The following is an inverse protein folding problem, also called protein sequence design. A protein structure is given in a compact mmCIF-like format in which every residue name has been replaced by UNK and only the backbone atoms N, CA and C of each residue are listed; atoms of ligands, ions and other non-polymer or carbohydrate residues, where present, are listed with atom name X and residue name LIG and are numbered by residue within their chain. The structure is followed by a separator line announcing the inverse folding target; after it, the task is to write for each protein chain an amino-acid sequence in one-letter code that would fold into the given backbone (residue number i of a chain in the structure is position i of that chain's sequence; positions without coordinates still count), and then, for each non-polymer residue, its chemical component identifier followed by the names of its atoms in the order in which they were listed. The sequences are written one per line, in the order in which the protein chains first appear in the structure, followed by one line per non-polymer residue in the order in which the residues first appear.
data_IF_104360425217
#
_entry.id   IF_104360425217
#
_cell.length_a   1.000
_cell.length_b   1.000
_cell.length_c   1.000
_cell.angle_alpha   90.00
_cell.angle_beta   90.00
_cell.angle_gamma   90.00
#
_symmetry.space_group_name_H-M   'P 1'
#
loop_
_entity.id
_entity.type
_entity.pdbx_description
1 polymer ?
#
# COMPACT_ATOMS: atom_id res chain seq x y z
N UNK A 1 -34.44 22.57 8.76
CA UNK A 1 -33.05 22.22 9.04
C UNK A 1 -32.07 22.95 8.42
N UNK A 2 -31.37 23.34 8.26
CA UNK A 2 -29.95 24.13 7.43
C UNK A 2 -28.73 23.23 7.62
N UNK A 3 -27.85 23.58 6.85
CA UNK A 3 -26.92 22.25 6.23
C UNK A 3 -26.18 22.59 7.32
N UNK A 4 -25.50 23.29 8.46
CA UNK A 4 -24.97 22.98 9.44
C UNK A 4 -25.28 22.02 10.36
N UNK A 5 -26.92 22.12 10.46
CA UNK A 5 -27.26 20.81 11.22
C UNK A 5 -27.36 19.43 10.67
N UNK A 6 -27.36 19.60 9.57
CA UNK A 6 -27.21 18.78 9.08
C UNK A 6 -25.95 17.93 8.59
N UNK A 7 -24.70 18.60 8.49
CA UNK A 7 -23.57 18.32 8.79
C UNK A 7 -23.24 17.51 10.48
N UNK A 8 -23.59 18.13 11.43
CA UNK A 8 -23.29 17.75 12.11
C UNK A 8 -23.98 16.17 12.91
N UNK A 9 -25.34 16.26 11.94
CA UNK A 9 -25.32 15.03 12.14
C UNK A 9 -25.27 14.20 11.19
N UNK A 10 -24.51 14.17 10.67
CA UNK A 10 -23.41 13.63 9.38
C UNK A 10 -22.31 13.18 10.36
N UNK A 11 -21.85 13.87 11.16
CA UNK A 11 -20.63 13.42 11.96
C UNK A 11 -20.95 12.41 13.29
N UNK A 12 -21.75 12.47 13.80
CA UNK A 12 -22.35 11.25 13.99
C UNK A 12 -22.97 9.43 14.04
N UNK A 13 -23.30 10.08 12.35
CA UNK A 13 -24.35 8.65 11.90
C UNK A 13 -23.97 7.52 11.97
N UNK A 14 -24.54 6.72 12.45
CA UNK A 14 -24.07 5.21 12.18
C UNK A 14 -24.12 4.01 11.53
N UNK A 15 -25.07 4.42 10.92
CA UNK A 15 -25.60 3.74 9.74
C UNK A 15 -25.59 3.82 8.32
N UNK A 16 -25.31 3.39 7.44
CA UNK A 16 -25.35 3.77 5.76
C UNK A 16 -26.79 3.84 5.64
N UNK A 17 -27.90 4.03 6.30
CA UNK A 17 -29.35 4.88 6.01
C UNK A 17 -29.34 5.98 6.77
N UNK A 18 -28.94 6.26 8.07
CA UNK A 18 -28.82 7.18 8.11
C UNK A 18 -28.11 8.68 7.53
N UNK A 19 -26.83 8.19 7.20
CA UNK A 19 -25.57 8.71 6.24
C UNK A 19 -26.67 9.10 5.07
N UNK A 20 -27.13 8.28 4.39
CA UNK A 20 -27.96 8.06 3.19
C UNK A 20 -29.27 9.08 3.06
N UNK A 21 -29.86 9.04 4.07
CA UNK A 21 -30.68 9.87 4.01
C UNK A 21 -30.40 11.27 4.07
N UNK A 22 -29.60 11.70 5.20
CA UNK A 22 -29.20 12.75 5.60
C UNK A 22 -28.52 13.43 4.56
N UNK A 23 -27.64 12.38 3.66
CA UNK A 23 -26.53 13.05 2.63
C UNK A 23 -27.62 13.60 1.05
N UNK A 24 -28.93 12.87 1.32
CA UNK A 24 -29.78 13.48 0.39
C UNK A 24 -30.49 14.28 0.66
N UNK A 25 -30.71 14.80 2.10
CA UNK A 25 -31.45 15.62 2.62
C UNK A 25 -30.37 17.32 2.30
N UNK A 26 -29.19 16.97 2.29
CA UNK A 26 -28.48 18.18 2.00
C UNK A 26 -28.73 18.43 0.96
N UNK A 27 -28.28 17.28 0.05
CA UNK A 27 -28.51 17.52 -1.99
C UNK A 27 -29.88 18.44 -1.88
N UNK A 28 -30.72 18.44 -1.00
CA UNK A 28 -32.31 18.61 -1.56
C UNK A 28 -31.90 20.33 -1.45
N UNK A 29 -31.12 20.83 -0.24
CA UNK A 29 -30.75 22.51 -0.16
C UNK A 29 -29.98 22.69 -0.93
N UNK A 30 -28.55 21.87 -1.46
CA UNK A 30 -27.40 22.31 -2.07
C UNK A 30 -27.17 21.10 -2.61
N UNK A 31 -27.63 21.38 -3.51
CA UNK A 31 -27.24 20.40 -4.82
C UNK A 31 -25.83 20.06 -5.15
N UNK A 32 -25.01 21.11 -5.18
CA UNK A 32 -23.74 21.02 -4.99
C UNK A 32 -22.85 20.70 -3.66
N UNK A 33 -23.50 20.21 -3.13
CA UNK A 33 -22.54 20.16 -1.80
C UNK A 33 -21.71 19.00 -1.82
N UNK A 34 -20.54 19.40 -1.49
CA UNK A 34 -19.62 18.02 -1.66
C UNK A 34 -19.51 17.22 -0.60
N UNK A 35 -20.09 17.37 0.70
CA UNK A 35 -20.21 16.49 1.74
C UNK A 35 -21.69 15.54 1.33
N UNK A 36 -22.57 16.03 0.96
CA UNK A 36 -23.87 15.51 0.71
C UNK A 36 -23.65 14.23 -0.59
N UNK A 37 -22.50 14.82 -1.94
CA UNK A 37 -22.69 13.98 -2.63
C UNK A 37 -21.67 12.75 -2.00
N UNK A 38 -20.76 13.07 -1.27
CA UNK A 38 -19.73 11.77 -0.81
C UNK A 38 -20.49 11.10 -0.05
N UNK A 39 -21.44 11.91 1.13
CA UNK A 39 -22.18 10.81 2.19
C UNK A 39 -22.86 9.84 0.92
N UNK A 40 -23.73 10.24 0.03
CA UNK A 40 -24.60 9.90 -0.79
C UNK A 40 -23.98 8.55 -1.30
N UNK A 41 -22.68 8.69 -2.08
CA UNK A 41 -21.79 8.02 -2.96
C UNK A 41 -21.19 6.62 -1.88
N UNK A 42 -20.94 6.88 -0.40
CA UNK A 42 -20.06 6.06 0.38
C UNK A 42 -21.08 4.87 0.66
N UNK A 43 -22.57 5.06 0.58
CA UNK A 43 -23.77 4.02 1.17
C UNK A 43 -24.32 3.49 0.02
N UNK A 44 -24.01 3.53 -1.40
CA UNK A 44 -23.83 2.74 -2.42
C UNK A 44 -23.04 1.47 -2.24
N UNK A 45 -23.52 0.68 -3.31
CA UNK A 45 -23.09 -0.89 -3.15
C UNK A 45 -22.05 -0.50 -4.67
N UNK A 46 -21.10 -1.38 -4.81
CA UNK A 46 -19.97 -1.48 -5.62
C UNK A 46 -20.62 -0.86 -6.72
N UNK A 47 -21.28 -1.91 -7.64
CA UNK A 47 -22.02 -1.28 -8.77
C UNK A 47 -22.23 0.34 -9.12
N UNK A 48 -23.19 0.61 -7.78
CA UNK A 48 -23.42 1.78 -7.59
C UNK A 48 -22.46 2.99 -7.93
N UNK A 49 -21.23 2.21 -6.89
CA UNK A 49 -20.20 3.71 -6.75
C UNK A 49 -19.45 3.71 -8.33
N UNK A 50 -19.36 2.62 -9.26
CA UNK A 50 -18.49 2.84 -10.52
C UNK A 50 -19.66 3.36 -11.19
N UNK A 51 -20.56 3.15 -11.55
CA UNK A 51 -21.90 4.07 -12.25
C UNK A 51 -22.14 5.69 -12.17
N UNK A 52 -21.33 5.92 -10.74
CA UNK A 52 -21.91 7.35 -10.34
C UNK A 52 -20.28 8.22 -9.84
N UNK A 53 -19.33 7.74 -10.40
CA UNK A 53 -18.09 8.21 -10.22
C UNK A 53 -17.84 9.59 -11.04
N UNK A 54 -18.96 10.50 -11.29
CA UNK A 54 -19.01 11.49 -11.84
C UNK A 54 -19.40 12.35 -10.39
N UNK A 55 -19.62 12.02 -9.71
CA UNK A 55 -20.35 12.33 -8.84
C UNK A 55 -19.47 12.76 -7.57
N UNK A 56 -18.37 11.83 -7.35
CA UNK A 56 -16.91 12.05 -7.14
C UNK A 56 -15.79 13.31 -7.43
N UNK A 57 -15.73 13.15 -8.47
CA UNK A 57 -15.45 14.41 -9.44
C UNK A 57 -16.20 15.65 -9.25
N UNK A 58 -17.40 15.70 -9.05
CA UNK A 58 -17.79 17.00 -9.26
C UNK A 58 -17.99 17.23 -7.06
N UNK A 59 -17.85 16.17 -6.30
CA UNK A 59 -17.57 16.68 -5.65
C UNK A 59 -16.11 17.25 -4.80
N UNK A 60 -15.23 16.55 -5.86
CA UNK A 60 -13.44 16.82 -5.34
C UNK A 60 -13.72 18.64 -6.17
N UNK A 61 -14.12 18.47 -7.08
CA UNK A 61 -14.73 20.21 -7.56
C UNK A 61 -14.72 21.14 -6.29
N UNK A 62 -16.01 20.83 -5.72
CA UNK A 62 -16.80 21.70 -5.07
C UNK A 62 -15.94 21.76 -3.31
N UNK A 63 -15.18 21.00 -3.16
CA UNK A 63 -14.84 20.55 -2.17
C UNK A 63 -12.95 21.38 -1.98
N UNK A 64 -12.97 21.62 -3.40
CA UNK A 64 -11.49 22.13 -3.50
C UNK A 64 -11.54 23.57 -3.37
N UNK A 65 -12.56 24.16 -3.81
CA UNK A 65 -13.06 25.27 -3.34
C UNK A 65 -13.02 26.25 -2.61
N UNK A 66 -13.81 24.88 -1.36
CA UNK A 66 -14.03 25.22 -0.01
C UNK A 66 -12.27 25.29 0.78
N UNK A 67 -11.51 24.44 0.36
CA UNK A 67 -10.23 24.48 0.48
C UNK A 67 -9.34 25.33 0.34
N UNK A 68 -9.80 25.85 -1.23
CA UNK A 68 -8.91 27.12 -1.66
C UNK A 68 -9.24 28.81 -0.55
N UNK A 69 -10.45 28.68 -0.09
CA UNK A 69 -11.08 29.68 0.40
C UNK A 69 -10.73 30.20 1.95
N UNK A 70 -9.75 29.17 2.36
CA UNK A 70 -9.33 28.67 3.94
C UNK A 70 -8.03 29.87 4.03
N UNK A 71 -7.81 31.04 4.84
CA UNK A 71 -6.81 31.51 5.13
C UNK A 71 -5.51 31.02 5.32
N UNK A 72 -5.31 29.78 6.23
CA UNK A 72 -3.90 29.14 6.03
C UNK A 72 -4.70 27.27 5.79
N UNK A 73 -3.42 26.82 5.56
CA UNK A 73 -3.76 24.95 5.54
C UNK A 73 -4.47 25.07 6.46
N UNK A 74 -5.46 23.88 6.35
CA UNK A 74 -6.24 23.09 7.91
C UNK A 74 -5.18 21.69 8.08
N UNK A 75 -5.81 21.44 9.18
CA UNK A 75 -5.33 20.24 10.27
C UNK A 75 -6.40 19.57 9.56
N UNK A 76 -5.42 18.56 9.06
CA UNK A 76 -6.12 17.08 8.44
C UNK A 76 -6.83 16.39 9.80
N UNK A 77 -6.69 16.35 10.91
CA UNK A 77 -7.49 15.69 12.16
C UNK A 77 -8.49 16.32 12.97
N UNK A 78 -8.36 18.05 12.54
CA UNK A 78 -9.55 18.68 13.01
C UNK A 78 -10.28 19.10 12.34
N UNK A 79 -10.35 19.08 11.23
CA UNK A 79 -10.87 20.28 10.12
C UNK A 79 -11.59 19.32 9.16
N UNK A 80 -13.00 19.37 9.47
CA UNK A 80 -13.76 18.20 8.35
C UNK A 80 -13.49 18.54 7.03
N UNK A 81 -13.43 19.69 6.27
CA UNK A 81 -12.99 20.01 5.22
C UNK A 81 -12.00 19.53 4.25
N UNK A 82 -11.13 19.53 4.90
CA UNK A 82 -9.88 18.52 4.99
C UNK A 82 -9.99 16.96 4.86
N UNK A 83 -10.65 16.47 5.96
CA UNK A 83 -10.84 15.06 6.25
C UNK A 83 -12.01 14.69 4.89
N UNK A 84 -12.84 15.09 4.43
CA UNK A 84 -14.13 15.25 3.09
C UNK A 84 -12.95 15.45 1.80
N UNK A 85 -12.09 16.33 2.10
CA UNK A 85 -11.10 16.23 0.65
C UNK A 85 -10.54 15.22 1.37
N UNK A 86 -9.48 14.52 1.70
CA UNK A 86 -9.15 13.81 1.51
C UNK A 86 -9.83 12.35 1.45
N UNK A 87 -10.81 11.93 1.80
CA UNK A 87 -12.16 10.91 1.45
C UNK A 87 -12.28 10.67 0.39
N UNK A 88 -12.88 11.67 -0.58
CA UNK A 88 -13.00 12.37 -1.76
C UNK A 88 -12.06 11.85 -2.64
N UNK A 89 -10.85 12.30 -2.74
CA UNK A 89 -9.54 11.72 -3.46
C UNK A 89 -9.44 10.65 -3.10
N UNK A 90 -9.39 10.10 -1.94
CA UNK A 90 -8.98 8.19 -2.00
C UNK A 90 -10.40 7.64 -2.75
N UNK A 91 -11.35 8.10 -2.14
CA UNK A 91 -12.74 7.11 -2.88
C UNK A 91 -12.33 7.25 -4.45
N UNK A 92 -12.24 8.44 -4.66
CA UNK A 92 -12.16 8.92 -6.17
C UNK A 92 -10.82 8.21 -7.21
N UNK A 93 -9.74 8.02 -6.36
CA UNK A 93 -8.44 7.34 -6.74
C UNK A 93 -8.20 6.56 -6.74
N UNK A 94 -9.01 5.85 -6.19
CA UNK A 94 -8.84 4.13 -5.78
C UNK A 94 -9.51 3.90 -7.00
N UNK A 95 -10.76 4.12 -7.03
CA UNK A 95 -12.00 3.88 -7.83
C UNK A 95 -11.64 3.89 -9.53
N UNK A 96 -10.94 5.26 -9.49
CA UNK A 96 -10.48 5.60 -11.15
C UNK A 96 -9.70 4.69 -11.26
N UNK A 97 -8.49 3.90 -10.20
CA UNK A 97 -7.64 3.15 -10.68
C UNK A 97 -8.02 1.71 -10.87
N UNK A 98 -9.29 1.28 -10.36
CA UNK A 98 -9.96 -0.07 -9.84
C UNK A 98 -10.13 0.04 -11.68
N UNK A 99 -11.11 0.98 -12.12
CA UNK A 99 -11.75 1.24 -13.29
C UNK A 99 -10.73 1.52 -14.97
N UNK A 100 -9.66 1.65 -14.11
CA UNK A 100 -8.13 1.19 -15.35
C UNK A 100 -8.34 3.13 -15.81
N UNK A 101 -8.65 3.92 -15.22
CA UNK A 101 -8.68 5.42 -15.71
C UNK A 101 -7.25 6.02 -14.87
N UNK A 102 -6.19 5.09 -14.94
CA UNK A 102 -5.23 5.16 -14.11
C UNK A 102 -4.43 6.86 -14.21
N UNK A 103 -4.21 7.34 -15.75
CA UNK A 103 -3.86 8.89 -16.14
C UNK A 103 -4.56 9.78 -15.40
N UNK A 104 -5.78 9.79 -15.06
CA UNK A 104 -6.67 10.51 -13.93
C UNK A 104 -6.65 10.57 -12.55
N UNK A 105 -6.00 8.94 -11.99
CA UNK A 105 -5.74 8.63 -10.80
C UNK A 105 -5.17 8.87 -10.39
N UNK A 106 -3.60 9.09 -11.40
CA UNK A 106 -2.71 9.86 -11.06
C UNK A 106 -2.62 11.24 -10.40
N UNK A 107 -2.98 11.98 -12.01
CA UNK A 107 -3.81 13.11 -11.03
C UNK A 107 -4.33 13.49 -9.79
N UNK A 108 -5.31 12.81 -9.22
CA UNK A 108 -5.98 12.69 -8.27
C UNK A 108 -4.85 12.68 -7.06
N UNK A 109 -3.62 10.99 -7.16
CA UNK A 109 -2.72 10.80 -6.00
C UNK A 109 -1.98 12.06 -5.56
N UNK A 110 -0.95 12.78 -7.26
CA UNK A 110 -0.72 13.79 -6.93
C UNK A 110 -0.96 14.97 -5.80
N UNK A 111 -2.03 15.12 -5.89
CA UNK A 111 -2.98 16.10 -5.56
C UNK A 111 -3.09 15.97 -3.51
N UNK A 112 -3.34 13.94 -3.48
CA UNK A 112 -4.04 13.86 -2.30
C UNK A 112 -2.88 13.67 -1.98
N UNK A 113 -1.04 13.01 -2.28
CA UNK A 113 -0.13 12.78 -1.48
C UNK A 113 0.43 14.22 -0.86
N UNK A 114 0.02 15.08 -1.64
CA UNK A 114 0.74 16.55 -1.27
C UNK A 114 -0.19 16.99 -0.52
N UNK A 115 -1.47 17.07 -0.25
CA UNK A 115 -1.82 17.05 1.00
C UNK A 115 -1.88 17.03 2.42
N UNK A 116 -1.74 15.26 1.99
CA UNK A 116 -1.73 14.69 2.74
C UNK A 116 0.04 14.52 3.77
N UNK A 117 0.40 15.74 3.78
CA UNK A 117 2.16 16.00 4.61
C UNK A 117 2.46 15.58 5.45
N UNK A 118 1.29 14.52 6.25
CA UNK A 118 1.63 13.80 7.50
C UNK A 118 1.35 12.23 7.50
N UNK A 119 0.87 12.15 6.40
CA UNK A 119 0.81 10.51 5.96
C UNK A 119 -0.94 9.68 6.56
N UNK A 120 -1.72 10.58 7.15
CA UNK A 120 -3.16 10.16 7.61
C UNK A 120 -3.35 9.05 6.95
N UNK A 121 -3.52 9.27 5.62
CA UNK A 121 -4.28 8.33 4.56
C UNK A 121 -3.23 7.76 3.56
N UNK A 122 -3.45 6.40 3.15
CA UNK A 122 -2.93 5.86 1.91
C UNK A 122 -2.87 6.81 0.40
N UNK A 123 -2.62 7.80 0.39
CA UNK A 123 -1.68 8.51 -0.63
C UNK A 123 -1.14 8.39 -1.53
N UNK A 124 -0.01 7.73 -0.81
CA UNK A 124 1.68 7.59 -1.23
C UNK A 124 1.13 5.95 -1.80
N UNK A 125 0.22 4.94 -1.63
CA UNK A 125 -0.09 3.65 -2.03
C UNK A 125 -0.53 4.01 -3.57
N UNK A 126 -1.96 4.98 -2.84
CA UNK A 126 -2.51 5.32 -4.74
C UNK A 126 -1.06 5.59 -5.95
N UNK A 127 -0.63 7.12 -5.32
CA UNK A 127 0.45 7.39 -5.83
C UNK A 127 1.25 6.54 -6.69
N UNK A 128 2.11 5.90 -5.86
CA UNK A 128 3.02 4.66 -6.10
C UNK A 128 2.57 3.62 -7.61
N UNK A 129 0.94 3.32 -6.89
CA UNK A 129 0.53 2.34 -7.68
C UNK A 129 0.20 2.89 -9.13
N UNK A 130 0.04 3.72 -9.31
CA UNK A 130 -0.32 4.61 -10.59
C UNK A 130 0.67 5.00 -11.31
N UNK A 131 1.66 5.09 -10.89
CA UNK A 131 2.98 5.11 -11.48
C UNK A 131 3.53 4.00 -11.98
N UNK A 132 3.35 3.18 -11.18
CA UNK A 132 4.00 1.63 -11.67
C UNK A 132 2.99 1.09 -12.85
N UNK A 133 1.63 1.28 -12.44
CA UNK A 133 0.77 0.87 -13.91
C UNK A 133 1.05 1.56 -15.38
N UNK A 134 1.32 2.93 -14.68
CA UNK A 134 1.81 4.07 -15.78
C UNK A 134 3.29 3.63 -16.71
N UNK A 135 3.98 3.09 -15.97
CA UNK A 135 5.63 2.49 -16.17
C UNK A 135 6.77 3.46 -15.73
N UNK A 136 6.20 4.35 -14.94
CA UNK A 136 6.97 6.17 -14.87
C UNK A 136 7.89 5.94 -13.94
N UNK A 137 8.85 4.34 -14.61
CA UNK A 137 9.95 4.43 -13.57
C UNK A 137 10.97 5.23 -13.30
N UNK A 138 11.26 6.44 -14.32
CA UNK A 138 11.91 7.15 -13.70
C UNK A 138 11.87 8.38 -13.07
N UNK A 139 10.44 8.37 -12.95
CA UNK A 139 10.00 9.89 -11.96
C UNK A 139 9.51 9.00 -11.07
N UNK A 140 9.70 7.61 -10.50
CA UNK A 140 9.58 7.20 -9.45
C UNK A 140 10.35 7.07 -8.73
N UNK A 141 11.99 7.71 -9.17
CA UNK A 141 13.07 8.27 -8.44
C UNK A 141 12.80 9.45 -8.14
N UNK A 142 12.62 10.56 -8.64
CA UNK A 142 12.66 12.16 -8.42
C UNK A 142 11.62 11.81 -7.35
N UNK A 143 10.48 11.31 -7.53
CA UNK A 143 9.33 11.66 -6.58
C UNK A 143 9.98 11.13 -5.25
N UNK A 144 10.02 9.93 -4.98
CA UNK A 144 10.86 9.24 -3.73
C UNK A 144 11.86 10.24 -2.89
N UNK A 145 12.23 10.98 -3.99
CA UNK A 145 13.66 11.80 -3.79
C UNK A 145 12.71 13.18 -2.98
N UNK A 146 11.94 13.94 -3.43
CA UNK A 146 11.17 15.05 -3.50
C UNK A 146 10.04 14.38 -1.74
N UNK A 147 9.68 13.52 -1.46
CA UNK A 147 8.40 12.77 -0.34
C UNK A 147 9.47 12.87 0.83
N UNK A 148 8.96 14.02 1.72
CA UNK A 148 9.66 13.82 2.91
C UNK A 148 8.95 12.51 3.82
N UNK A 149 7.95 11.72 3.37
CA UNK A 149 7.66 11.02 4.24
C UNK A 149 7.98 9.27 3.62
N UNK A 150 8.49 8.14 3.96
CA UNK A 150 8.68 6.29 3.46
C UNK A 150 7.54 6.11 3.69
N UNK A 151 7.24 5.37 2.45
CA UNK A 151 6.10 4.34 2.32
C UNK A 151 6.45 3.50 1.90
N UNK A 152 5.99 1.84 2.15
CA UNK A 152 6.58 0.43 2.19
C UNK A 152 6.02 0.48 0.65
N UNK A 153 4.71 0.71 -0.32
CA UNK A 153 4.59 0.84 -1.69
C UNK A 153 5.82 1.49 -2.46
N UNK A 154 6.10 2.63 -1.98
CA UNK A 154 7.19 3.78 -3.06
C UNK A 154 8.53 2.98 -2.97
N UNK A 155 9.30 1.81 -1.77
CA UNK A 155 10.04 1.48 -1.63
C UNK A 155 10.31 0.18 -2.48
N UNK A 156 9.08 -0.51 -2.06
CA UNK A 156 8.71 -1.70 -3.77
C UNK A 156 8.53 -0.86 -4.83
N UNK A 157 8.24 -0.09 -5.35
CA UNK A 157 8.26 1.27 -6.36
C UNK A 157 9.41 1.52 -6.82
N UNK A 158 10.67 1.48 -5.62
CA UNK A 158 11.82 1.56 -6.21
C UNK A 158 12.10 0.68 -6.90
N UNK A 159 12.69 -0.67 -5.85
CA UNK A 159 12.64 -2.18 -6.75
C UNK A 159 12.29 -2.44 -7.87
N UNK A 160 11.07 -1.91 -8.19
CA UNK A 160 10.52 -2.57 -9.21
C UNK A 160 11.09 -1.47 -10.37
N UNK A 161 11.43 -0.47 -9.76
CA UNK A 161 11.82 1.18 -11.05
C UNK A 161 13.81 0.46 -11.16
N UNK A 162 14.26 0.24 -10.55
CA UNK A 162 15.71 -0.36 -10.95
C UNK A 162 15.86 -1.77 -11.27
N UNK A 163 15.12 -2.42 -11.16
CA UNK A 163 14.79 -4.02 -12.18
C UNK A 163 14.60 -3.52 -13.53
N UNK A 164 13.87 -2.73 -13.91
CA UNK A 164 12.95 -1.86 -14.91
C UNK A 164 14.05 -0.73 -15.99
N UNK A 165 14.72 -0.20 -14.77
CA UNK A 165 15.88 0.83 -15.76
C UNK A 165 17.34 -0.02 -15.74
N UNK A 166 17.52 -1.44 -15.31
CA UNK A 166 18.29 -2.01 -15.79
C UNK A 166 19.84 -1.47 -15.01
N UNK A 167 19.02 -1.19 -13.40
CA UNK A 167 20.63 -0.86 -12.79
C UNK A 167 20.95 -1.90 -12.39
N UNK A 168 22.43 -1.91 -11.62
CA UNK A 168 23.39 -2.65 -11.30
C UNK A 168 22.52 -3.30 -10.05
N UNK A 169 23.31 -5.19 -10.39
CA UNK A 169 22.45 -6.59 -9.26
C UNK A 169 22.24 -5.62 -7.99
N UNK A 170 23.43 -5.36 -7.83
CA UNK A 170 24.01 -4.95 -6.23
C UNK A 170 22.60 -3.86 -5.80
N UNK A 171 22.49 -3.06 -6.72
CA UNK A 171 21.03 -1.49 -6.42
C UNK A 171 20.07 -2.28 -6.23
N UNK A 172 20.02 -3.32 -7.28
CA UNK A 172 18.31 -3.98 -6.72
C UNK A 172 18.28 -4.79 -6.24
N UNK A 173 19.33 -5.38 -5.62
CA UNK A 173 18.93 -6.26 -4.64
C UNK A 173 18.79 -5.68 -3.58
N UNK A 174 20.03 -4.94 -2.86
CA UNK A 174 19.56 -3.77 -1.52
C UNK A 174 18.45 -3.12 -1.81
N UNK A 175 17.75 -2.76 -2.53
CA UNK A 175 16.79 -1.84 -2.75
C UNK A 175 15.54 -2.72 -2.83
N UNK A 176 15.47 -4.23 -3.33
CA UNK A 176 14.61 -5.63 -2.71
C UNK A 176 14.70 -5.48 -1.22
N UNK A 177 15.66 -5.91 -1.13
CA UNK A 177 16.15 -6.29 0.31
C UNK A 177 15.19 -4.92 1.76
N UNK A 178 15.80 -3.40 1.20
CA UNK A 178 15.04 -2.79 1.97
C UNK A 178 13.21 -2.61 1.61
N UNK A 179 12.97 -2.99 0.55
CA UNK A 179 11.65 -2.72 0.56
C UNK A 179 10.98 -4.52 1.92
N UNK A 180 11.52 -5.26 1.44
CA UNK A 180 11.26 -5.81 2.79
C UNK A 180 11.59 -5.75 3.76
N UNK A 181 12.48 -4.67 4.31
CA UNK A 181 12.54 -4.52 5.40
C UNK A 181 11.45 -3.52 6.20
N UNK A 182 10.68 -3.23 5.39
CA UNK A 182 9.71 -2.02 5.99
C UNK A 182 8.76 -2.76 6.43
N UNK A 183 7.76 -3.35 5.41
CA UNK A 183 7.18 -4.70 5.53
C UNK A 183 7.54 -6.08 5.41
N UNK A 184 8.63 -6.89 6.23
CA UNK A 184 8.49 -8.12 5.95
C UNK A 184 7.59 -9.40 5.61
N UNK A 185 6.65 -8.77 5.79
CA UNK A 185 5.01 -10.07 5.85
C UNK A 185 4.53 -9.66 4.00
N UNK A 186 4.75 -8.60 3.41
CA UNK A 186 4.02 -7.90 2.14
C UNK A 186 4.39 -8.90 0.76
N UNK A 187 6.38 -9.93 1.06
CA UNK A 187 6.07 -10.54 -0.07
C UNK A 187 5.89 -11.77 -0.28
N UNK A 188 5.19 -12.37 1.02
CA UNK A 188 4.82 -13.60 1.45
C UNK A 188 3.07 -13.69 0.83
N UNK A 189 2.42 -12.54 0.85
CA UNK A 189 1.47 -12.46 -0.13
C UNK A 189 1.39 -12.08 -1.69
N UNK A 190 2.47 -11.50 -1.76
CA UNK A 190 2.94 -11.32 -3.00
C UNK A 190 2.83 -12.86 -4.14
N UNK A 191 4.19 -13.64 -3.72
CA UNK A 191 4.01 -14.89 -3.97
C UNK A 191 3.72 -15.84 -3.68
N UNK A 192 2.13 -15.55 -3.27
CA UNK A 192 1.44 -16.74 -2.18
C UNK A 192 1.54 -17.31 -1.97
N UNK A 193 2.21 -17.38 -1.22
CA UNK A 193 2.75 -18.28 -0.05
C UNK A 193 1.67 -18.20 1.60
N UNK A 194 1.54 -17.05 1.51
CA UNK A 194 0.21 -16.67 2.25
C UNK A 194 -0.76 -16.16 1.43
N UNK A 195 -2.31 -16.60 1.67
CA UNK A 195 -3.41 -16.67 1.48
C UNK A 195 -3.67 -15.44 1.77
N UNK A 196 -4.46 -14.21 0.48
CA UNK A 196 -5.01 -13.17 0.73
C UNK A 196 -6.20 -13.40 1.75
N UNK A 197 -6.73 -12.79 3.03
CA UNK A 197 -7.54 -12.71 3.46
C UNK A 197 -9.08 -12.86 2.32
N UNK A 198 -10.22 -13.35 2.32
CA UNK A 198 -11.34 -13.62 1.59
C UNK A 198 -12.12 -11.87 2.04
N UNK A 199 -12.85 -11.39 1.04
CA UNK A 199 -13.23 -9.90 1.31
C UNK A 199 -14.83 -9.95 2.56
N UNK A 200 -14.82 -11.68 2.72
CA UNK A 200 -15.88 -11.43 3.90
C UNK A 200 -15.15 -11.83 5.21
N UNK A 201 -13.90 -12.14 5.19
CA UNK A 201 -13.21 -12.23 7.00
C UNK A 201 -12.84 -10.85 7.48
N UNK A 202 -12.91 -10.88 8.52
CA UNK A 202 -12.54 -9.76 9.67
C UNK A 202 -10.74 -10.22 9.61
N UNK A 203 -10.43 -8.99 8.69
CA UNK A 203 -9.17 -8.76 9.16
C UNK A 203 -8.28 -8.38 10.16
N UNK A 204 -7.22 -8.72 10.56
CA UNK A 204 -6.99 -8.60 11.97
C UNK A 204 -5.91 -6.95 11.47
N UNK A 205 -5.94 -6.18 12.77
CA UNK A 205 -5.89 -4.89 12.88
C UNK A 205 -4.24 -4.79 12.89
N UNK A 206 -3.74 -5.82 12.63
CA UNK A 206 -2.03 -5.98 13.23
C UNK A 206 -1.82 -6.09 11.39
N UNK A 207 -2.07 -6.89 10.92
CA UNK A 207 -2.03 -7.62 9.20
C UNK A 207 -2.94 -6.35 8.30
N UNK A 208 -3.62 -5.68 8.56
CA UNK A 208 -4.81 -5.32 7.80
C UNK A 208 -3.86 -4.02 6.85
N UNK A 209 -2.81 -3.29 7.16
CA UNK A 209 -2.04 -2.56 6.11
C UNK A 209 -0.82 -3.04 5.34
N UNK A 210 -0.70 -4.23 6.04
CA UNK A 210 0.20 -5.27 5.11
C UNK A 210 -0.59 -5.85 4.49
N UNK A 211 -1.92 -6.45 4.19
CA UNK A 211 -2.97 -6.81 3.55
C UNK A 211 -3.08 -6.06 2.38
N UNK A 212 -3.00 -4.76 2.99
CA UNK A 212 -3.76 -3.51 1.85
C UNK A 212 -2.02 -3.31 0.90
N UNK A 213 -1.31 -3.19 1.70
CA UNK A 213 -0.07 -2.94 0.67
C UNK A 213 0.46 -4.03 -0.07
N UNK A 214 0.45 -4.95 0.30
CA UNK A 214 0.25 -6.41 -0.74
C UNK A 214 -0.41 -6.42 -1.74
N UNK A 215 -1.67 -6.03 -1.72
CA UNK A 215 -2.69 -6.09 -2.86
C UNK A 215 -2.61 -5.12 -4.29
N UNK A 216 -1.82 -3.81 -3.46
CA UNK A 216 -1.55 -2.65 -4.49
C UNK A 216 0.01 -3.07 -4.91
N UNK A 217 0.98 -3.92 -4.42
CA UNK A 217 2.20 -4.13 -4.75
C UNK A 217 2.46 -5.73 -6.01
N UNK A 218 0.99 -6.76 -5.45
CA UNK A 218 1.40 -7.85 -5.86
C UNK A 218 1.02 -7.63 -7.70
N UNK A 219 0.24 -7.11 -8.49
CA UNK A 219 -0.11 -7.49 -9.68
C UNK A 219 1.49 -6.64 -10.39
N UNK A 220 2.27 -5.57 -10.25
CA UNK A 220 3.10 -4.92 -10.25
C UNK A 220 4.61 -5.61 -10.02
N UNK A 221 4.88 -6.59 -9.03
CA UNK A 221 5.56 -7.41 -8.95
C UNK A 221 5.60 -8.77 -9.96
N UNK A 222 4.26 -8.95 -9.83
CA UNK A 222 3.94 -10.59 -10.47
C UNK A 222 3.96 -10.48 -12.32
N UNK A 223 4.58 -8.78 -13.10
CA UNK A 223 4.29 -8.36 -13.94
C UNK A 223 5.31 -9.14 -14.83
N UNK A 224 6.19 -9.73 -14.65
CA UNK A 224 7.43 -9.98 -15.12
C UNK A 224 8.04 -11.19 -14.52
N UNK A 225 8.88 -11.95 -14.97
CA UNK A 225 9.80 -13.19 -14.49
C UNK A 225 11.03 -12.36 -13.75
N UNK A 226 11.78 -11.51 -14.39
CA UNK A 226 12.27 -10.66 -13.50
C UNK A 226 12.48 -10.09 -12.61
N UNK A 227 10.93 -9.45 -12.28
CA UNK A 227 10.30 -8.54 -11.00
C UNK A 227 10.19 -9.90 -10.00
N UNK A 228 9.55 -11.11 -10.83
CA UNK A 228 9.11 -12.35 -9.69
C UNK A 228 9.97 -12.75 -8.89
N UNK A 229 11.56 -13.05 -10.14
CA UNK A 229 12.49 -14.00 -9.23
C UNK A 229 13.62 -12.85 -8.45
N UNK A 230 13.81 -11.44 -8.77
CA UNK A 230 14.25 -10.30 -7.90
C UNK A 230 13.85 -11.15 -6.25
N UNK A 231 12.26 -10.71 -6.10
CA UNK A 231 11.52 -10.61 -4.87
C UNK A 231 11.69 -12.13 -4.47
N UNK A 232 11.00 -13.34 -5.20
CA UNK A 232 11.08 -14.57 -4.89
C UNK A 232 12.56 -15.26 -3.82
N UNK A 233 13.74 -15.12 -4.25
CA UNK A 233 15.08 -15.27 -3.87
C UNK A 233 15.25 -14.97 -2.51
N UNK A 234 15.11 -13.85 -2.10
CA UNK A 234 15.05 -13.05 -0.70
C UNK A 234 14.03 -13.73 0.37
N UNK A 235 12.75 -13.26 0.18
CA UNK A 235 11.54 -13.65 0.35
C UNK A 235 11.33 -15.20 0.78
N UNK A 236 11.43 -16.22 0.15
CA UNK A 236 12.02 -17.49 0.42
C UNK A 236 12.95 -17.92 1.28
N UNK A 237 13.89 -17.08 1.31
CA UNK A 237 15.24 -17.15 2.14
C UNK A 237 15.13 -16.73 3.50
N UNK A 238 14.52 -15.40 3.46
CA UNK A 238 13.93 -14.75 4.66
C UNK A 238 12.63 -15.65 5.40
N UNK A 239 11.63 -16.21 4.75
CA UNK A 239 11.00 -17.27 5.52
C UNK A 239 11.21 -18.67 5.96
N UNK A 240 12.29 -19.30 5.36
CA UNK A 240 12.79 -20.15 5.93
C UNK A 240 14.02 -19.82 6.89
N UNK A 241 14.41 -18.85 7.01
CA UNK A 241 15.65 -18.81 8.61
C UNK A 241 13.92 -18.02 9.51
N UNK A 242 13.29 -17.32 9.46
CA UNK A 242 12.35 -17.11 10.37
C UNK A 242 11.30 -18.13 10.53
N UNK A 243 11.11 -19.40 10.38
CA UNK A 243 9.86 -20.09 10.13
C UNK A 243 8.94 -19.53 9.71
N UNK A 244 8.61 -18.67 8.53
CA UNK A 244 7.29 -18.37 7.78
C UNK A 244 7.10 -18.71 6.78
N UNK A 245 7.33 -20.49 6.73
CA UNK A 245 6.88 -20.98 5.64
C UNK A 245 6.44 -22.73 6.12
N UNK A 246 5.53 -22.79 5.77
CA UNK A 246 4.79 -23.51 6.48
C UNK A 246 3.97 -25.15 5.50
N UNK A 247 5.08 -25.34 4.23
CA UNK A 247 5.08 -26.27 3.43
C UNK A 247 6.13 -27.09 3.28
N UNK A 248 6.19 -28.02 4.30
CA UNK A 248 7.57 -29.03 4.59
C UNK A 248 8.69 -29.79 2.88
N UNK A 249 7.37 -29.77 2.24
CA UNK A 249 8.26 -30.12 0.85
C UNK A 249 8.80 -28.82 0.36
N UNK A 250 8.10 -27.63 0.32
CA UNK A 250 8.62 -26.48 -0.45
C UNK A 250 10.17 -26.28 0.57
N UNK A 251 9.61 -26.49 1.82
CA UNK A 251 11.36 -26.40 2.61
C UNK A 251 12.59 -27.46 2.32
N UNK A 252 11.88 -28.87 2.24
CA UNK A 252 12.84 -29.64 1.53
C UNK A 252 13.54 -29.27 -0.09
N UNK A 253 12.72 -28.65 -0.73
CA UNK A 253 13.16 -28.47 -2.05
C UNK A 253 14.34 -27.32 -2.12
N UNK A 254 13.82 -26.17 -1.30
CA UNK A 254 14.75 -25.23 -0.91
C UNK A 254 15.98 -25.45 -0.38
N UNK A 255 16.21 -26.68 0.49
CA UNK A 255 17.43 -26.96 0.78
C UNK A 255 17.86 -27.91 -0.31
N UNK A 256 17.40 -28.61 -0.71
CA UNK A 256 18.24 -29.15 -2.21
C UNK A 256 18.70 -28.14 -3.32
N UNK A 257 17.89 -27.08 -3.02
CA UNK A 257 18.66 -25.83 -3.87
C UNK A 257 20.01 -24.94 -3.39
N UNK A 258 19.71 -24.84 -2.10
CA UNK A 258 21.19 -24.54 -1.52
C UNK A 258 22.36 -24.81 -1.67
N UNK A 259 21.58 -26.51 -1.15
CA UNK A 259 22.75 -27.55 -1.40
C UNK A 259 23.55 -27.60 -2.87
N UNK A 260 22.74 -27.75 -3.91
CA UNK A 260 23.20 -27.29 -4.97
C UNK A 260 23.72 -26.37 -5.46
N UNK A 261 23.46 -25.51 -4.94
CA UNK A 261 24.19 -23.96 -4.53
C UNK A 261 25.34 -23.81 -4.19
N UNK A 262 25.99 -24.49 -3.52
CA UNK A 262 26.74 -24.46 -2.35
C UNK A 262 27.50 -23.53 -1.64
N UNK A 263 25.48 -23.09 -0.98
CA UNK A 263 25.40 -22.04 0.01
C UNK A 263 24.48 -23.12 1.47
N UNK A 264 24.46 -23.41 1.43
CA UNK A 264 23.56 -24.64 2.44
C UNK A 264 23.84 -24.59 3.95
N UNK A 265 25.63 -24.48 4.23
CA UNK A 265 26.23 -24.36 5.17
C UNK A 265 25.83 -22.72 5.74
N UNK A 266 25.92 -21.70 5.32
CA UNK A 266 25.87 -20.44 5.52
C UNK A 266 24.49 -20.13 5.83
N UNK A 267 23.06 -20.46 5.23
CA UNK A 267 21.85 -20.60 5.77
C UNK A 267 21.88 -21.52 6.61
N UNK A 268 22.18 -22.42 6.98
CA UNK A 268 22.12 -23.41 8.16
C UNK A 268 22.68 -23.17 9.69
N UNK A 269 24.09 -22.10 9.21
CA UNK A 269 24.46 -21.86 10.38
C UNK A 269 23.78 -20.29 10.45
N UNK A 270 23.11 -18.92 9.90
CA UNK A 270 22.02 -18.55 9.63
C UNK A 270 20.91 -18.55 10.67
N UNK A 271 20.79 -19.93 9.74
CA UNK A 271 19.24 -20.56 10.62
C UNK A 271 19.44 -20.24 12.64
N UNK A 272 20.68 -21.40 12.64
CA UNK A 272 21.09 -21.35 13.49
C UNK A 272 21.27 -20.23 14.45
N UNK A 273 21.65 -19.00 14.16
CA UNK A 273 21.76 -17.76 14.65
C UNK A 273 20.29 -16.91 15.29
N UNK A 274 18.86 -16.90 14.29
CA UNK A 274 18.15 -16.66 14.52
C UNK A 274 17.44 -17.73 15.33
N UNK A 275 17.69 -18.92 15.52
CA UNK A 275 16.75 -19.44 16.62
C UNK A 275 17.65 -19.44 18.02
N UNK A 276 18.33 -19.11 18.10
CA UNK A 276 19.44 -18.62 19.26
C UNK A 276 18.69 -17.47 19.71
N UNK A 277 18.38 -16.27 18.63
CA UNK A 277 17.73 -14.86 19.71
C UNK A 277 15.99 -15.30 19.46
N UNK A 278 15.59 -15.88 18.95
CA UNK A 278 14.05 -16.16 19.16
C UNK A 278 14.39 -16.98 20.74
N UNK A 279 15.41 -18.13 21.38
CA UNK A 279 15.32 -18.75 22.30
C UNK A 279 15.78 -17.64 23.20
N UNK A 280 16.62 -16.59 23.12
CA UNK A 280 16.90 -15.36 24.21
C UNK A 280 15.48 -14.33 23.97
N UNK A 281 14.45 -14.78 23.97
CA UNK A 281 13.41 -13.75 23.84
C UNK A 281 13.92 -11.98 22.77
N UNK A 282 14.45 -12.04 22.06
CA UNK A 282 14.86 -10.91 21.38
C UNK A 282 13.62 -10.48 20.62
N UNK A 283 13.83 -9.07 20.23
CA UNK A 283 12.18 -8.42 19.98
C UNK A 283 12.20 -8.89 18.52
N UNK A 284 11.17 -9.18 18.12
CA UNK A 284 10.84 -9.31 16.60
C UNK A 284 11.61 -8.88 15.42
N UNK A 285 11.43 -7.78 15.75
CA UNK A 285 11.83 -6.62 14.76
C UNK A 285 13.05 -6.65 14.61
N UNK A 286 14.09 -6.74 15.65
CA UNK A 286 15.37 -6.83 16.03
C UNK A 286 15.63 -8.35 15.36
N UNK A 287 14.96 -9.25 15.34
CA UNK A 287 15.42 -10.91 14.64
C UNK A 287 15.02 -10.94 13.31
N UNK A 288 14.17 -9.70 12.75
CA UNK A 288 13.69 -9.38 11.07
C UNK A 288 14.84 -8.75 10.53
N UNK A 289 15.41 -7.99 11.43
CA UNK A 289 16.36 -7.10 10.78
C UNK A 289 17.84 -7.91 10.40
N UNK A 290 17.94 -8.63 11.77
CA UNK A 290 19.40 -9.40 11.52
C UNK A 290 18.65 -10.74 10.43
N UNK A 291 17.97 -11.57 10.21
CA UNK A 291 17.73 -12.16 9.22
C UNK A 291 17.57 -11.68 8.02
N UNK A 292 17.30 -10.82 7.37
CA UNK A 292 17.08 -9.66 6.14
C UNK A 292 18.61 -9.66 6.03
N UNK A 293 19.01 -9.00 7.10
CA UNK A 293 21.06 -8.97 7.32
C UNK A 293 21.74 -10.37 6.38
N UNK A 294 21.31 -11.11 6.73
CA UNK A 294 21.97 -12.82 6.66
C UNK A 294 21.03 -13.36 4.99
N UNK A 295 19.88 -12.68 4.69
CA UNK A 295 18.89 -13.19 3.97
C UNK A 295 20.46 -12.11 2.80
N UNK A 296 20.53 -10.92 2.99
CA UNK A 296 21.09 -10.05 1.54
C UNK A 296 22.70 -10.64 1.18
N UNK A 297 23.68 -11.13 2.65
CA UNK A 297 24.69 -11.73 2.14
C UNK A 297 24.40 -13.27 1.26
N UNK A 298 23.69 -13.70 2.10
CA UNK A 298 23.81 -15.05 1.17
C UNK A 298 23.25 -14.97 -0.16
N UNK A 299 21.62 -14.47 -0.75
CA UNK A 299 21.70 -14.00 -2.21
C UNK A 299 22.57 -13.09 -2.77
N UNK A 300 23.26 -12.28 -2.08
CA UNK A 300 24.46 -12.20 -2.92
C UNK A 300 25.62 -12.98 -3.25
N UNK A 301 25.68 -14.14 -2.87
CA UNK A 301 26.58 -15.35 -3.40
C UNK A 301 25.34 -15.69 -4.31
N UNK A 302 24.46 -16.56 -4.33
CA UNK A 302 23.47 -16.90 -5.21
C UNK A 302 23.76 -16.58 -6.53
N UNK A 303 23.83 -14.72 -6.67
CA UNK A 303 23.20 -14.59 -7.95
C UNK A 303 24.47 -13.39 -8.32
N UNK A 304 25.48 -13.41 -7.68
CA UNK A 304 26.90 -12.54 -7.65
C UNK A 304 28.21 -13.54 -8.37
#
# INVERSE_FOLDING_TARGET
MNIEQLLERLDTAETDEEISEIGRKILEIDPESPYGKLAVWETMDYEGCVENLDMLREALSGIRMIISEKDAPPNIEEDRDAQAYCTIMMNLGYSLLAEQETEEALEVAKEFANFDDEGFYPSRTLLYRCMLDLQMYRQIFDTLESDPLESVVGEHARAIALIETEAEPGEIRDAVSYAISLDPEVPFFVLNIWEFPEPEDDIDEDIEDTVNYATYVAEPWCSSDKRLAALSAPTFLFGYLTDRLNDEKEIQVLKEGYEGAGVLKEVEEAKAKIREMEQQACDPEEIDAVALGETGAIVEKLLG
#
